data_IF_440958745632
#
_entry.id   IF_440958745632
#
_cell.length_a   1.000
_cell.length_b   1.000
_cell.length_c   1.000
_cell.angle_alpha   90.00
_cell.angle_beta   90.00
_cell.angle_gamma   90.00
#
_symmetry.space_group_name_H-M   'P 1'
#
loop_
_entity.id
_entity.type
_entity.pdbx_description
1 polymer ?
#
# COMPACT_ATOMS: atom_id res chain seq x y z
N UNK A 1 22.14 -6.96 -7.11
CA UNK A 1 21.24 -6.17 -8.26
C UNK A 1 19.79 -6.48 -7.03
N UNK A 2 19.22 -5.29 -7.02
CA UNK A 2 17.84 -5.46 -6.01
C UNK A 2 16.62 -5.91 -6.50
N UNK A 3 15.86 -7.02 -6.33
CA UNK A 3 14.10 -6.72 -6.86
C UNK A 3 13.54 -6.50 -6.30
N UNK A 4 12.20 -5.57 -6.85
CA UNK A 4 11.29 -5.01 -5.82
C UNK A 4 10.48 -6.00 -5.30
N UNK A 5 10.30 -5.79 -4.29
CA UNK A 5 8.85 -6.82 -3.97
C UNK A 5 8.04 -5.88 -3.45
N UNK A 6 6.68 -6.83 -4.02
CA UNK A 6 5.42 -6.26 -3.82
C UNK A 6 4.51 -7.28 -3.00
N UNK A 7 3.44 -5.96 -1.94
CA UNK A 7 2.61 -6.75 -1.34
C UNK A 7 1.44 -6.62 -1.50
N UNK A 8 0.20 -7.45 -1.17
CA UNK A 8 -1.10 -7.43 -2.24
C UNK A 8 -1.89 -6.20 -0.48
N UNK A 9 -2.40 -5.23 -1.28
CA UNK A 9 -3.06 -3.96 -0.34
C UNK A 9 -4.23 -3.92 -0.93
N UNK A 10 -5.23 -3.83 -0.36
CA UNK A 10 -6.97 -3.50 -0.55
C UNK A 10 -6.86 -2.24 -0.85
N UNK A 11 -7.53 -1.62 -1.91
CA UNK A 11 -7.82 -0.32 -2.43
C UNK A 11 -9.42 0.26 -1.87
N UNK A 12 -9.19 1.19 -1.22
CA UNK A 12 -10.57 1.73 -0.47
C UNK A 12 -10.87 3.01 -1.16
N UNK A 13 -10.41 3.68 -2.28
CA UNK A 13 -10.55 4.59 -3.45
C UNK A 13 -9.86 4.29 -4.50
N UNK A 14 -10.09 5.01 -5.61
CA UNK A 14 -9.37 5.01 -6.76
C UNK A 14 -9.58 6.13 -7.18
N UNK A 15 -8.64 6.94 -7.91
CA UNK A 15 -8.81 8.18 -8.34
C UNK A 15 -8.05 7.89 -9.91
N UNK A 16 -7.56 9.06 -11.06
CA UNK A 16 -7.36 8.30 -12.41
C UNK A 16 -6.04 8.16 -11.99
N UNK A 17 -5.08 8.51 -11.38
CA UNK A 17 -3.93 8.07 -11.36
C UNK A 17 -3.50 7.47 -9.92
N UNK A 18 -4.26 7.04 -8.88
CA UNK A 18 -3.84 6.85 -7.38
C UNK A 18 -4.81 6.07 -7.13
N UNK A 19 -3.91 4.84 -6.64
CA UNK A 19 -4.85 4.24 -4.98
C UNK A 19 -4.61 4.63 -3.86
N UNK A 20 -5.88 4.64 -3.47
CA UNK A 20 -5.53 4.92 -1.68
C UNK A 20 -5.71 3.23 -1.08
N UNK A 21 -4.84 3.00 -0.69
CA UNK A 21 -4.69 1.72 -0.35
C UNK A 21 -4.62 1.49 1.48
N UNK A 22 -5.31 0.42 2.00
CA UNK A 22 -5.17 0.07 3.38
C UNK A 22 -4.10 -0.58 3.70
N UNK A 23 -3.56 0.03 4.79
CA UNK A 23 -2.09 -0.47 5.69
C UNK A 23 -2.50 -0.50 7.01
N UNK A 24 -2.19 -1.80 7.54
CA UNK A 24 -2.09 -1.51 8.85
C UNK A 24 -1.12 -1.97 9.68
N UNK A 25 -1.03 -1.02 10.80
CA UNK A 25 0.45 -0.66 11.20
C UNK A 25 0.86 -1.08 12.94
N UNK A 26 1.39 -1.94 13.37
CA UNK A 26 1.42 -2.46 14.20
C UNK A 26 2.13 -1.39 15.84
N UNK A 27 1.15 -0.90 16.09
CA UNK A 27 1.86 -0.05 17.23
C UNK A 27 2.16 -0.24 18.72
N UNK A 28 3.19 -0.31 19.76
CA UNK A 28 3.26 -0.79 20.37
C UNK A 28 2.70 -0.14 21.80
N UNK A 29 1.45 1.11 21.69
CA UNK A 29 0.77 1.45 22.45
C UNK A 29 -0.55 0.69 22.36
N UNK A 30 -0.90 0.98 21.31
CA UNK A 30 -2.03 0.68 20.89
C UNK A 30 -2.56 -0.03 19.86
N UNK A 31 -1.78 -1.07 19.86
CA UNK A 31 -1.80 -1.97 19.08
C UNK A 31 -1.61 -2.24 17.14
N UNK A 32 -3.04 -2.53 16.85
CA UNK A 32 -2.80 -2.56 15.57
C UNK A 32 -3.68 -1.18 15.23
N UNK A 33 -2.93 -0.23 14.01
CA UNK A 33 -3.65 0.61 13.53
C UNK A 33 -3.67 0.56 12.10
N UNK A 34 -5.04 1.19 11.86
CA UNK A 34 -5.32 0.97 10.05
C UNK A 34 -4.95 2.67 9.31
N UNK A 35 -4.15 2.78 8.80
CA UNK A 35 -3.45 3.65 8.02
C UNK A 35 -4.40 3.75 6.42
N UNK A 36 -4.17 4.56 5.88
CA UNK A 36 -4.63 4.86 4.43
C UNK A 36 -3.22 5.77 3.58
N UNK A 37 -2.76 5.17 2.59
CA UNK A 37 -1.96 6.03 1.97
C UNK A 37 -2.32 6.09 0.41
N UNK A 38 -1.84 6.98 -0.24
CA UNK A 38 -2.45 7.29 -1.69
C UNK A 38 -0.98 6.71 -2.67
N UNK A 39 -1.41 6.09 -3.43
CA UNK A 39 0.29 4.90 -4.23
C UNK A 39 -0.29 5.60 -5.69
N UNK A 40 0.82 5.27 -6.48
CA UNK A 40 0.42 5.63 -7.61
C UNK A 40 0.13 4.96 -8.53
N UNK A 41 -0.82 4.82 -9.64
CA UNK A 41 -1.16 3.14 -10.00
C UNK A 41 0.01 2.85 -11.23
N UNK A 42 1.00 3.84 -11.38
CA UNK A 42 1.91 3.48 -12.43
C UNK A 42 2.73 2.54 -11.20
N UNK A 43 2.74 2.69 -10.16
CA UNK A 43 3.94 1.79 -9.57
C UNK A 43 3.49 0.72 -9.13
N UNK A 44 2.04 0.34 -8.98
CA UNK A 44 1.19 -0.60 -8.47
C UNK A 44 1.26 -1.77 -10.13
N UNK A 45 1.24 -3.31 -9.55
CA UNK A 45 0.99 -4.22 -9.88
C UNK A 45 -0.16 -5.20 -10.15
N UNK A 46 -0.58 -5.95 -11.40
CA UNK A 46 -1.28 -6.88 -11.03
C UNK A 46 -2.93 -6.76 -9.78
N UNK A 47 -3.42 -5.70 -10.66
CA UNK A 47 -4.36 -5.27 -9.76
C UNK A 47 -5.58 -6.21 -10.02
N UNK A 48 -5.65 -6.85 -8.95
CA UNK A 48 -7.15 -8.06 -8.81
C UNK A 48 -8.57 -8.07 -8.12
N UNK A 49 -9.72 -7.35 -8.55
CA UNK A 49 -10.66 -6.21 -8.02
C UNK A 49 -10.26 -5.28 -7.34
N UNK A 50 -10.23 -5.82 -5.47
CA UNK A 50 -10.09 -4.74 -5.13
C UNK A 50 -9.18 -4.46 -4.90
N UNK A 51 -7.91 -5.41 -4.66
CA UNK A 51 -6.75 -5.24 -4.53
C UNK A 51 -5.71 -5.08 -5.13
N UNK A 52 -4.68 -4.95 -5.24
CA UNK A 52 -3.43 -4.50 -5.97
C UNK A 52 -2.12 -5.08 -5.54
N UNK A 53 -1.08 -5.16 -5.92
CA UNK A 53 0.17 -5.56 -5.66
C UNK A 53 0.89 -4.05 -5.79
N UNK A 54 1.38 -3.47 -4.49
CA UNK A 54 2.00 -2.26 -3.97
C UNK A 54 3.64 -2.37 -3.94
N UNK A 55 4.78 -1.99 -4.40
CA UNK A 55 6.15 -1.81 -4.17
C UNK A 55 6.25 -1.96 -2.31
N UNK A 56 7.03 -3.10 -1.87
CA UNK A 56 7.10 -2.74 -0.56
C UNK A 56 7.64 -1.08 -0.44
N UNK A 57 9.06 -0.74 -0.45
CA UNK A 57 9.54 0.45 -0.25
C UNK A 57 8.25 1.65 -0.44
N UNK A 58 7.00 1.98 -1.31
CA UNK A 58 6.39 2.83 -0.89
C UNK A 58 5.65 2.68 0.94
N UNK A 59 5.17 1.38 1.23
CA UNK A 59 4.18 1.21 2.38
C UNK A 59 4.90 1.06 3.49
N UNK A 60 6.50 0.44 3.25
CA UNK A 60 6.73 0.24 4.68
C UNK A 60 8.60 1.02 4.91
N UNK A 61 8.27 1.95 3.91
CA UNK A 61 9.08 3.54 4.44
C UNK A 61 9.28 4.05 5.25
N UNK A 62 8.47 3.98 6.25
CA UNK A 62 8.51 4.57 7.61
C UNK A 62 8.25 5.93 7.73
N UNK A 63 7.83 6.28 6.60
CA UNK A 63 7.62 8.02 7.15
C UNK A 63 6.18 7.78 7.30
N UNK A 64 5.59 8.42 7.69
CA UNK A 64 3.91 8.37 7.64
C UNK A 64 3.62 9.61 8.43
#
# INVERSE_FOLDING_TARGET
>A
MKYEEYIKREIVRETEKAYLVKQEVRNRRDGWRTNFRWVAKSACKERDGETVLVPEWLVSNGVW
#
